data_IF_744909004280
#
_entry.id   IF_744909004280
#
_cell.length_a   1.000
_cell.length_b   1.000
_cell.length_c   1.000
_cell.angle_alpha   90.00
_cell.angle_beta   90.00
_cell.angle_gamma   90.00
#
_symmetry.space_group_name_H-M   'P 1'
#
loop_
_entity.id
_entity.type
_entity.pdbx_description
1 polymer ?
#
# COMPACT_ATOMS: atom_id res chain seq x y z
N UNK A 1 -7.70 27.45 -10.27
CA UNK A 1 -8.40 26.65 -10.81
C UNK A 1 -7.72 25.14 -11.14
N UNK A 2 -7.40 24.69 -9.97
CA UNK A 2 -6.05 23.22 -10.36
C UNK A 2 -7.12 22.69 -10.39
N UNK A 3 -6.36 21.75 -12.42
CA UNK A 3 -7.10 20.74 -12.88
C UNK A 3 -7.34 19.76 -11.94
N UNK A 4 -8.78 19.27 -11.26
CA UNK A 4 -8.21 17.87 -10.84
C UNK A 4 -8.20 16.64 -12.29
N UNK A 5 -7.13 16.07 -12.19
CA UNK A 5 -6.38 15.25 -12.93
C UNK A 5 -7.79 13.93 -12.76
N UNK A 6 -8.82 13.80 -13.55
CA UNK A 6 -9.14 12.32 -13.44
C UNK A 6 -8.17 11.19 -12.88
N UNK A 7 -8.25 11.00 -11.70
CA UNK A 7 -8.06 10.30 -10.70
C UNK A 7 -8.25 8.18 -11.53
N UNK A 8 -8.00 8.46 -12.68
CA UNK A 8 -7.56 7.18 -13.15
C UNK A 8 -7.04 6.28 -12.28
N UNK A 9 -8.30 5.14 -11.60
CA UNK A 9 -6.83 4.36 -11.04
C UNK A 9 -5.54 3.77 -11.49
N UNK A 10 -4.54 3.70 -11.01
CA UNK A 10 -3.07 3.35 -11.64
C UNK A 10 -2.97 2.25 -10.77
N UNK A 11 -2.13 1.29 -11.82
CA UNK A 11 -1.47 0.56 -10.94
C UNK A 11 0.17 0.71 -9.84
N UNK A 12 0.02 0.79 -8.82
CA UNK A 12 1.37 1.10 -8.60
C UNK A 12 2.73 0.13 -9.16
N UNK A 13 4.01 1.05 -9.41
CA UNK A 13 4.91 -0.02 -9.82
C UNK A 13 5.33 -1.06 -8.77
N UNK A 14 5.31 -1.04 -7.87
CA UNK A 14 5.27 -2.28 -6.46
C UNK A 14 5.02 -2.82 -5.88
N UNK A 15 3.23 -2.29 -6.48
CA UNK A 15 1.88 -3.59 -5.98
C UNK A 15 2.76 -4.88 -6.01
N UNK A 16 3.05 -5.49 -7.18
CA UNK A 16 3.64 -6.76 -6.87
C UNK A 16 4.17 -7.63 -5.66
N UNK A 17 5.54 -6.73 -5.38
CA UNK A 17 6.25 -7.08 -4.19
C UNK A 17 5.46 -7.02 -3.29
N UNK A 18 5.04 -5.46 -3.38
CA UNK A 18 4.69 -5.02 -1.44
C UNK A 18 3.30 -5.99 -1.16
N UNK A 19 1.95 -7.09 -2.48
CA UNK A 19 1.30 -7.87 -2.14
C UNK A 19 2.07 -8.90 -1.26
N UNK A 20 3.50 -9.20 -1.44
CA UNK A 20 4.27 -10.63 -0.93
C UNK A 20 4.38 -10.07 0.44
N UNK A 21 4.89 -8.40 0.74
CA UNK A 21 5.40 -8.32 1.92
C UNK A 21 3.90 -8.40 3.11
N UNK A 22 2.25 -7.76 2.23
CA UNK A 22 1.00 -7.86 3.09
C UNK A 22 0.95 -9.34 3.18
N UNK A 23 0.75 -10.33 2.55
CA UNK A 23 0.75 -11.99 2.82
C UNK A 23 1.62 -12.34 3.52
N UNK A 24 2.71 -11.68 3.96
CA UNK A 24 3.82 -12.33 5.13
C UNK A 24 3.53 -11.14 6.26
N UNK A 25 3.02 -10.27 6.28
CA UNK A 25 2.28 -9.55 7.60
C UNK A 25 1.15 -9.95 8.10
N UNK A 26 0.09 -10.48 7.18
CA UNK A 26 -0.64 -11.27 7.72
C UNK A 26 -0.72 -12.41 8.57
N UNK A 27 0.24 -13.01 8.24
CA UNK A 27 0.85 -14.97 8.20
C UNK A 27 1.60 -14.46 9.74
N UNK A 28 2.28 -13.64 9.69
CA UNK A 28 3.54 -13.67 11.06
C UNK A 28 2.45 -12.47 12.39
N UNK A 29 3.81 -13.40 13.28
CA UNK A 29 3.24 -12.23 14.54
C UNK A 29 3.76 -10.45 14.33
N UNK A 30 3.01 -9.69 15.07
CA UNK A 30 3.81 -8.18 14.84
C UNK A 30 5.18 -8.18 16.07
N UNK A 31 6.00 -8.11 15.03
CA UNK A 31 7.52 -7.80 15.39
C UNK A 31 7.70 -5.84 15.64
N UNK A 32 8.92 -5.36 15.99
CA UNK A 32 9.10 -4.22 15.36
C UNK A 32 9.06 -4.04 13.64
N UNK A 33 9.76 -5.00 13.41
CA UNK A 33 10.47 -5.09 12.10
C UNK A 33 8.80 -5.25 11.41
N UNK A 34 7.50 -6.19 11.41
CA UNK A 34 6.68 -6.14 10.41
C UNK A 34 5.81 -4.90 10.68
N UNK A 35 6.10 -4.27 12.20
CA UNK A 35 5.29 -2.71 12.37
C UNK A 35 5.75 -1.74 11.26
N UNK A 36 7.43 -1.83 11.49
CA UNK A 36 7.88 -0.72 10.37
C UNK A 36 7.47 -1.29 9.02
N UNK A 37 7.47 -2.01 8.53
CA UNK A 37 7.19 -2.61 7.04
C UNK A 37 5.88 -1.96 6.92
N UNK A 38 4.85 -2.53 7.58
CA UNK A 38 3.30 -2.08 7.69
C UNK A 38 2.84 -0.19 8.03
N UNK A 39 4.04 0.37 8.38
CA UNK A 39 4.41 1.73 8.38
C UNK A 39 4.55 2.52 6.90
N UNK A 40 5.49 1.74 6.59
CA UNK A 40 5.96 2.08 5.06
C UNK A 40 5.15 1.72 3.96
N UNK A 41 4.32 0.69 3.92
CA UNK A 41 3.07 0.31 2.87
C UNK A 41 2.28 1.36 2.80
N UNK A 42 1.62 1.61 4.38
CA UNK A 42 0.24 3.04 4.81
C UNK A 42 1.44 3.86 4.10
N UNK A 43 2.52 4.48 4.74
CA UNK A 43 3.18 5.93 3.63
C UNK A 43 2.93 6.16 2.34
N UNK A 44 3.68 4.73 1.88
CA UNK A 44 3.54 4.71 0.20
C UNK A 44 1.93 4.96 -0.57
N UNK A 45 1.39 4.31 0.14
CA UNK A 45 -0.20 4.29 -0.58
C UNK A 45 -1.35 4.91 -0.18
N UNK A 46 -0.39 6.01 0.56
CA UNK A 46 -1.35 7.45 1.49
C UNK A 46 -1.82 8.11 0.09
N UNK A 47 -3.29 8.64 -0.56
CA UNK A 47 -3.48 8.98 -1.36
C UNK A 47 -2.84 8.81 -2.98
N UNK A 48 -2.56 7.88 -3.03
CA UNK A 48 -1.84 7.07 -4.20
C UNK A 48 -3.41 6.54 -4.99
N UNK A 49 -3.71 7.13 -6.21
CA UNK A 49 -4.93 6.96 -6.75
C UNK A 49 -4.69 5.10 -7.87
N UNK A 50 -5.71 4.50 -7.59
CA UNK A 50 -5.78 3.15 -7.62
C UNK A 50 -5.11 2.07 -6.73
N UNK A 51 -4.27 2.26 -5.76
CA UNK A 51 -4.30 1.29 -4.77
C UNK A 51 -5.10 0.76 -3.65
N UNK A 52 -6.53 1.46 -3.93
CA UNK A 52 -7.74 0.93 -3.02
C UNK A 52 -7.47 -0.57 -2.33
N UNK A 53 -7.03 -1.46 -3.60
CA UNK A 53 -7.07 -3.00 -2.91
C UNK A 53 -6.19 -3.53 -1.71
N UNK A 54 -5.37 -2.96 -2.40
CA UNK A 54 -3.56 -3.42 -1.16
C UNK A 54 -3.94 -2.36 -0.24
N UNK A 55 -4.97 -1.01 -0.06
CA UNK A 55 -4.84 -0.56 1.16
C UNK A 55 -6.09 -1.15 2.43
N UNK A 56 -6.83 -2.07 1.49
CA UNK A 56 -7.79 -2.91 2.26
C UNK A 56 -7.10 -3.95 3.16
N UNK A 57 -6.25 -4.31 2.76
CA UNK A 57 -5.17 -5.37 3.02
C UNK A 57 -3.90 -4.93 4.40
N UNK A 58 -3.93 -3.34 4.70
CA UNK A 58 -2.69 -2.87 5.52
C UNK A 58 -3.24 -2.70 6.91
#
# INVERSE_FOLDING_TARGET
MAQAAEDKDQQHPQERRDREIVDRLLREEASDRNQAELARLRIRYCGFPGAREIQQQL
#
